data_IF_953477799861
#
_entry.id   IF_953477799861
#
_cell.length_a   1.000
_cell.length_b   1.000
_cell.length_c   1.000
_cell.angle_alpha   90.00
_cell.angle_beta   90.00
_cell.angle_gamma   90.00
#
_symmetry.space_group_name_H-M   'P 1'
#
loop_
_entity.id
_entity.type
_entity.pdbx_description
1 polymer ?
#
# COMPACT_ATOMS: atom_id res chain seq x y z
N UNK A 1 2.90 -33.07 20.41
CA UNK A 1 2.57 -32.01 19.05
C UNK A 1 2.79 -30.88 19.00
N UNK A 2 2.73 -30.19 19.93
CA UNK A 2 3.64 -28.88 20.53
C UNK A 2 5.00 -28.76 20.77
N UNK A 3 6.15 -29.78 20.93
CA UNK A 3 7.18 -29.53 20.92
C UNK A 3 7.84 -29.72 19.54
N UNK A 4 7.04 -30.06 18.65
CA UNK A 4 7.91 -30.55 17.34
C UNK A 4 8.05 -29.32 16.37
N UNK A 5 7.17 -28.71 16.47
CA UNK A 5 6.47 -27.14 15.97
C UNK A 5 7.59 -26.03 16.41
N UNK A 6 7.82 -26.40 17.88
CA UNK A 6 8.84 -25.44 19.18
C UNK A 6 10.42 -25.83 18.76
N UNK A 7 10.98 -27.16 17.99
CA UNK A 7 11.88 -27.12 17.16
C UNK A 7 12.09 -27.08 15.95
N UNK A 8 10.97 -26.38 15.03
CA UNK A 8 11.18 -26.05 13.76
C UNK A 8 11.55 -24.53 14.01
N UNK A 9 10.63 -23.73 14.79
CA UNK A 9 10.99 -22.64 15.20
C UNK A 9 12.58 -21.96 15.64
N UNK A 10 12.74 -22.71 16.80
CA UNK A 10 14.12 -22.86 17.40
C UNK A 10 15.39 -22.79 16.18
N UNK A 11 15.21 -24.07 14.95
CA UNK A 11 16.18 -24.12 14.22
C UNK A 11 16.20 -23.17 13.42
N UNK A 12 14.65 -22.53 12.77
CA UNK A 12 14.29 -21.27 12.28
C UNK A 12 14.99 -20.03 12.81
N UNK A 13 15.03 -19.77 14.05
CA UNK A 13 15.47 -18.64 14.49
C UNK A 13 17.35 -18.88 14.63
N UNK A 14 17.89 -20.32 14.55
CA UNK A 14 19.57 -20.49 14.43
C UNK A 14 19.86 -19.82 13.44
N UNK A 15 19.19 -20.32 12.53
CA UNK A 15 19.98 -20.49 11.17
C UNK A 15 19.99 -18.74 10.44
N UNK A 16 18.82 -17.86 11.19
CA UNK A 16 18.83 -16.59 10.82
C UNK A 16 19.93 -15.97 11.67
N UNK A 17 19.95 -16.33 13.06
CA UNK A 17 21.15 -15.55 13.72
C UNK A 17 22.51 -16.17 12.75
N UNK A 18 22.58 -17.00 12.82
CA UNK A 18 24.03 -17.54 11.92
C UNK A 18 23.84 -16.76 10.68
N UNK A 19 23.10 -16.05 9.97
CA UNK A 19 23.26 -15.66 8.48
C UNK A 19 23.66 -14.51 9.21
N UNK A 20 22.54 -13.67 10.17
CA UNK A 20 23.14 -12.40 10.90
C UNK A 20 24.81 -12.23 10.73
N UNK A 21 24.90 -13.15 11.81
CA UNK A 21 26.38 -13.39 12.42
C UNK A 21 27.47 -13.37 11.09
N UNK A 22 26.97 -13.83 9.88
CA UNK A 22 27.82 -13.82 8.72
C UNK A 22 27.96 -12.76 8.32
N UNK A 23 26.65 -12.04 7.99
CA UNK A 23 26.92 -10.98 7.79
C UNK A 23 27.59 -9.85 8.22
N UNK A 24 27.60 -9.75 9.38
CA UNK A 24 28.30 -8.75 10.07
C UNK A 24 29.59 -9.12 10.19
N UNK A 25 30.23 -10.43 10.20
CA UNK A 25 31.84 -10.53 10.24
C UNK A 25 32.50 -10.10 8.83
N UNK A 26 31.40 -9.96 7.86
CA UNK A 26 32.23 -9.54 6.45
C UNK A 26 31.94 -8.03 6.46
N UNK A 27 31.19 -7.58 6.64
CA UNK A 27 31.03 -6.08 7.04
C UNK A 27 32.04 -5.61 7.97
N UNK A 28 32.55 -6.60 8.69
CA UNK A 28 33.63 -5.81 9.94
C UNK A 28 34.65 -5.47 8.67
N UNK A 29 34.94 -7.18 8.41
CA UNK A 29 36.65 -7.22 7.71
C UNK A 29 36.24 -5.68 6.05
N UNK A 30 35.01 -5.43 5.90
CA UNK A 30 35.23 -4.17 4.91
C UNK A 30 35.65 -2.84 5.81
N UNK A 31 34.87 -2.58 6.66
CA UNK A 31 34.72 -1.49 7.65
C UNK A 31 36.63 -1.46 8.45
N UNK A 32 37.11 -2.38 8.48
CA UNK A 32 38.41 -2.42 9.03
C UNK A 32 39.57 -2.11 7.66
N UNK A 33 39.71 -0.93 8.22
CA UNK A 33 40.48 -0.98 6.74
C UNK A 33 42.18 -1.02 7.06
N UNK A 34 42.69 -2.55 6.49
CA UNK A 34 43.87 -3.22 7.24
C UNK A 34 45.19 -2.03 7.03
N UNK A 35 45.60 -1.78 8.60
CA UNK A 35 46.96 -0.62 8.49
C UNK A 35 47.87 -1.62 8.31
N UNK A 36 47.93 -2.82 7.12
CA UNK A 36 49.36 -3.10 6.89
C UNK A 36 49.67 -3.95 5.55
N UNK A 37 49.06 -2.82 4.54
CA UNK A 37 49.59 -2.89 2.96
C UNK A 37 50.35 -2.00 2.73
N UNK A 38 51.15 -0.87 3.24
CA UNK A 38 52.57 0.13 2.94
C UNK A 38 53.35 -0.15 2.10
N UNK A 39 52.89 -1.29 1.05
CA UNK A 39 53.77 -0.95 0.04
C UNK A 39 53.74 -1.84 -1.41
N UNK A 40 53.46 -1.10 -2.30
CA UNK A 40 54.09 -0.92 -3.68
C UNK A 40 53.65 -0.29 -4.44
N UNK A 41 54.53 0.65 -4.82
CA UNK A 41 54.32 1.91 -5.62
C UNK A 41 54.09 1.93 -6.62
N UNK A 42 53.35 2.90 -7.46
CA UNK A 42 53.37 3.59 -8.55
C UNK A 42 54.48 2.20 -10.05
N UNK A 43 53.91 2.09 -11.06
CA UNK A 43 54.52 2.10 -12.37
C UNK A 43 53.68 2.25 -12.97
N UNK A 44 53.60 3.61 -14.10
CA UNK A 44 52.53 3.85 -15.20
C UNK A 44 53.45 3.34 -16.18
N UNK A 45 52.97 3.10 -17.43
CA UNK A 45 53.31 2.86 -18.76
C UNK A 45 53.32 1.46 -19.34
N UNK A 46 52.19 1.26 -20.27
CA UNK A 46 52.30 0.82 -21.90
C UNK A 46 53.37 -0.08 -21.91
N UNK A 47 53.41 -0.83 -22.75
CA UNK A 47 53.20 -1.31 -23.98
C UNK A 47 53.12 -3.56 -23.66
N UNK A 48 52.55 -3.99 -25.11
CA UNK A 48 52.57 -4.87 -25.43
C UNK A 48 53.11 -6.32 -24.77
N UNK A 49 52.13 -7.19 -24.70
CA UNK A 49 52.66 -8.68 -24.88
C UNK A 49 51.19 -9.70 -24.72
N UNK A 50 51.41 -9.93 -26.48
CA UNK A 50 50.20 -10.75 -26.87
C UNK A 50 51.51 -12.35 -26.00
N UNK A 51 50.33 -12.92 -26.03
CA UNK A 51 50.33 -14.54 -25.51
C UNK A 51 50.46 -14.98 -24.22
N UNK A 52 49.47 -16.07 -23.96
CA UNK A 52 49.51 -17.24 -22.76
C UNK A 52 48.91 -16.39 -21.25
N UNK A 53 47.46 -15.99 -21.92
CA UNK A 53 46.47 -16.55 -20.63
C UNK A 53 45.63 -17.60 -21.07
N UNK A 54 46.34 -18.74 -20.34
CA UNK A 54 45.83 -19.94 -20.04
C UNK A 54 44.13 -20.25 -20.25
N UNK A 55 44.31 -21.73 -20.56
CA UNK A 55 42.92 -22.11 -20.87
C UNK A 55 42.58 -22.67 -19.33
N UNK A 56 42.75 -22.36 -18.75
CA UNK A 56 42.36 -21.85 -17.12
C UNK A 56 41.32 -21.23 -16.44
N UNK A 57 40.87 -20.33 -17.67
CA UNK A 57 39.70 -19.26 -17.11
C UNK A 57 38.38 -19.48 -17.76
N UNK A 58 38.30 -21.02 -17.92
CA UNK A 58 36.63 -21.26 -18.20
C UNK A 58 36.22 -21.58 -16.81
N UNK A 59 36.24 -20.42 -16.04
CA UNK A 59 35.33 -19.87 -15.07
C UNK A 59 34.06 -20.08 -15.55
N UNK A 60 33.24 -21.04 -15.46
CA UNK A 60 31.40 -20.85 -15.82
C UNK A 60 30.47 -19.85 -15.45
N UNK A 61 30.75 -18.90 -16.43
CA UNK A 61 30.78 -17.14 -16.57
C UNK A 61 29.56 -17.43 -16.81
N UNK A 62 28.08 -17.32 -16.52
CA UNK A 62 26.72 -17.16 -16.64
C UNK A 62 25.80 -15.29 -16.91
N UNK A 63 25.69 -15.74 -17.67
CA UNK A 63 24.91 -13.91 -17.93
C UNK A 63 23.54 -14.06 -17.81
N UNK A 64 22.92 -13.90 -17.05
CA UNK A 64 21.81 -13.70 -16.77
C UNK A 64 20.83 -12.35 -17.36
N UNK A 65 21.36 -11.42 -17.24
CA UNK A 65 20.98 -9.81 -18.02
C UNK A 65 21.69 -8.79 -19.14
N UNK A 66 22.51 -9.64 -19.29
CA UNK A 66 23.80 -9.03 -20.58
C UNK A 66 23.86 -10.09 -20.98
N UNK A 67 24.69 -9.77 -22.53
CA UNK A 67 24.69 -10.44 -23.56
C UNK A 67 26.26 -9.94 -24.35
N UNK A 68 27.08 -10.81 -23.92
CA UNK A 68 28.50 -10.89 -24.81
C UNK A 68 28.62 -10.28 -25.80
N UNK A 69 29.24 -9.69 -26.64
CA UNK A 69 29.96 -9.54 -27.95
C UNK A 69 29.99 -10.36 -28.49
N UNK A 70 31.21 -11.20 -27.74
CA UNK A 70 32.37 -12.49 -27.91
C UNK A 70 31.24 -13.25 -28.43
N UNK A 71 31.66 -14.63 -29.30
CA UNK A 71 30.60 -15.73 -29.52
C UNK A 71 30.64 -16.87 -28.82
N UNK A 72 31.79 -17.03 -28.15
CA UNK A 72 32.32 -17.78 -27.15
C UNK A 72 31.60 -17.83 -26.01
N UNK A 73 31.22 -16.74 -25.53
CA UNK A 73 31.02 -16.09 -24.50
C UNK A 73 29.03 -16.09 -24.33
N UNK A 74 28.33 -16.14 -25.38
CA UNK A 74 27.17 -15.85 -25.36
C UNK A 74 26.73 -17.08 -25.28
N UNK A 75 27.37 -18.54 -24.98
CA UNK A 75 27.11 -19.76 -25.06
C UNK A 75 26.60 -19.70 -23.09
N UNK A 76 27.43 -19.36 -22.74
CA UNK A 76 26.72 -18.90 -21.03
C UNK A 76 25.25 -17.73 -20.51
N UNK A 77 25.22 -17.48 -21.64
CA UNK A 77 23.54 -17.03 -21.77
C UNK A 77 22.65 -17.91 -20.80
N UNK A 78 22.08 -17.64 -19.33
CA UNK A 78 21.38 -18.40 -18.60
C UNK A 78 19.89 -17.81 -19.83
N UNK A 79 19.50 -19.57 -19.90
CA UNK A 79 18.06 -19.58 -20.31
C UNK A 79 16.99 -18.95 -19.34
N UNK A 80 15.80 -18.38 -19.15
CA UNK A 80 15.20 -17.53 -18.04
C UNK A 80 14.19 -18.69 -17.78
N UNK A 81 13.56 -19.57 -16.80
CA UNK A 81 13.46 -20.73 -16.64
C UNK A 81 11.73 -20.60 -16.76
N UNK A 82 11.28 -21.59 -17.42
CA UNK A 82 10.69 -21.86 -18.26
C UNK A 82 9.57 -22.36 -17.04
N UNK A 83 8.47 -21.45 -16.82
CA UNK A 83 7.66 -21.17 -15.90
C UNK A 83 6.51 -22.56 -16.03
N UNK A 84 6.20 -23.22 -15.10
CA UNK A 84 5.66 -24.17 -15.64
C UNK A 84 3.64 -23.30 -16.28
N UNK A 85 3.19 -23.89 -17.39
CA UNK A 85 2.26 -23.33 -17.53
C UNK A 85 0.93 -23.80 -16.69
N UNK A 86 0.23 -22.73 -15.56
CA UNK A 86 -0.58 -23.12 -14.87
C UNK A 86 -1.84 -22.91 -15.80
N UNK A 87 -2.60 -24.54 -15.88
CA UNK A 87 -3.52 -25.17 -16.40
C UNK A 87 -4.82 -24.16 -15.10
N UNK A 88 -5.46 -23.33 -15.26
CA UNK A 88 -6.41 -22.49 -15.06
C UNK A 88 -6.95 -23.73 -14.20
N UNK A 89 -7.29 -24.31 -12.90
CA UNK A 89 -8.07 -25.29 -12.44
C UNK A 89 -9.67 -25.12 -12.97
N UNK A 90 -10.02 -25.81 -13.85
CA UNK A 90 -11.56 -25.85 -14.61
C UNK A 90 -12.38 -25.31 -13.17
N UNK A 91 -12.83 -24.38 -13.57
CA UNK A 91 -13.72 -23.70 -12.29
C UNK A 91 -14.33 -25.02 -11.73
N UNK A 92 -14.09 -25.21 -10.90
CA UNK A 92 -15.31 -26.30 -10.28
C UNK A 92 -16.13 -25.01 -9.49
N UNK A 93 -17.50 -24.96 -10.00
CA UNK A 93 -17.94 -23.78 -9.14
C UNK A 93 -18.16 -23.92 -7.80
N UNK A 94 -17.86 -22.57 -6.92
CA UNK A 94 -17.94 -22.83 -5.22
C UNK A 94 -19.56 -22.95 -5.08
N UNK A 95 -19.83 -24.30 -3.96
CA UNK A 95 -21.44 -23.86 -3.97
C UNK A 95 -21.86 -22.01 -3.11
N UNK A 96 -22.80 -21.90 -3.26
CA UNK A 96 -23.40 -20.51 -3.02
C UNK A 96 -22.95 -20.14 -1.57
N UNK A 97 -22.04 -19.59 -1.44
CA UNK A 97 -21.51 -19.57 0.00
C UNK A 97 -22.32 -18.05 0.38
N UNK A 98 -23.88 -18.30 1.24
CA UNK A 98 -24.71 -17.24 1.75
C UNK A 98 -23.32 -16.15 2.64
N UNK A 99 -23.55 -15.04 2.32
CA UNK A 99 -23.29 -13.94 3.20
C UNK A 99 -22.02 -14.07 3.48
N UNK A 100 -20.64 -13.26 2.72
CA UNK A 100 -19.90 -12.64 2.89
C UNK A 100 -20.66 -11.50 3.29
N UNK A 101 -19.97 -10.84 4.34
CA UNK A 101 -19.94 -9.62 4.85
C UNK A 101 -18.77 -8.76 4.02
N UNK A 102 -18.98 -8.37 3.10
CA UNK A 102 -18.25 -7.77 2.08
C UNK A 102 -17.61 -6.73 2.75
N UNK A 103 -16.27 -7.34 3.30
CA UNK A 103 -14.98 -6.92 3.83
C UNK A 103 -15.39 -5.16 3.56
N UNK A 104 -15.05 -3.99 4.34
CA UNK A 104 -15.38 -3.04 3.61
C UNK A 104 -14.21 -2.38 2.65
N UNK A 105 -13.51 -2.79 3.18
CA UNK A 105 -11.56 -2.57 2.79
C UNK A 105 -11.50 -3.03 1.15
N UNK A 106 -12.06 -4.46 0.92
CA UNK A 106 -11.91 -5.14 -0.29
C UNK A 106 -12.70 -4.37 -1.62
N UNK A 107 -13.51 -3.48 -1.32
CA UNK A 107 -13.86 -2.80 -2.39
C UNK A 107 -13.85 -1.21 -2.64
N UNK A 108 -12.43 -0.40 -1.71
CA UNK A 108 -12.42 0.80 -1.89
C UNK A 108 -11.96 1.00 -3.30
N UNK A 109 -12.27 1.18 -4.40
CA UNK A 109 -12.03 1.81 -5.55
C UNK A 109 -11.68 3.42 -5.35
N UNK A 110 -10.63 3.55 -6.16
CA UNK A 110 -9.98 4.83 -6.01
C UNK A 110 -11.37 5.85 -5.82
N UNK A 111 -11.73 6.12 -4.71
CA UNK A 111 -12.47 7.00 -4.06
C UNK A 111 -11.95 8.87 -4.28
N UNK A 112 -12.99 9.63 -4.78
CA UNK A 112 -12.48 10.94 -4.98
C UNK A 112 -11.97 11.75 -3.71
N UNK A 113 -10.90 12.72 -4.40
CA UNK A 113 -9.83 12.63 -3.37
C UNK A 113 -10.36 13.86 -2.07
N UNK A 114 -11.66 14.09 -2.16
CA UNK A 114 -12.38 14.43 -1.53
C UNK A 114 -13.55 13.66 -0.35
N UNK A 115 -13.51 12.39 -0.81
CA UNK A 115 -14.30 11.92 -0.04
C UNK A 115 -14.28 11.82 1.66
N UNK A 116 -13.46 11.80 1.88
CA UNK A 116 -12.91 11.80 3.69
C UNK A 116 -13.21 13.24 4.60
N UNK A 117 -12.83 14.41 3.63
CA UNK A 117 -13.26 15.84 3.83
C UNK A 117 -14.96 15.51 3.89
N UNK A 118 -15.62 15.08 3.08
CA UNK A 118 -16.84 15.23 2.90
C UNK A 118 -18.06 14.49 4.08
N UNK A 119 -17.25 13.11 4.26
CA UNK A 119 -17.33 12.20 5.43
C UNK A 119 -17.16 13.10 7.20
N UNK A 120 -16.26 13.45 7.08
CA UNK A 120 -16.22 14.25 8.02
C UNK A 120 -16.64 15.69 8.68
N UNK A 121 -16.85 16.44 7.31
CA UNK A 121 -17.81 17.60 7.37
C UNK A 121 -19.32 17.16 7.68
N UNK A 122 -20.06 16.26 7.09
CA UNK A 122 -21.59 15.75 6.61
C UNK A 122 -22.01 15.58 8.65
N UNK A 123 -21.07 14.80 9.47
CA UNK A 123 -21.84 14.88 10.61
C UNK A 123 -22.08 16.47 11.66
N UNK A 124 -21.44 17.64 10.68
CA UNK A 124 -21.15 18.53 11.76
C UNK A 124 -22.40 19.44 10.60
N UNK A 125 -22.44 19.03 9.05
CA UNK A 125 -23.91 19.45 8.06
C UNK A 125 -25.12 19.42 8.86
N UNK A 126 -25.17 18.20 9.17
CA UNK A 126 -26.29 17.44 9.77
C UNK A 126 -26.61 17.82 11.01
N UNK A 127 -25.86 18.33 11.84
CA UNK A 127 -26.35 18.47 13.07
C UNK A 127 -26.75 20.43 12.60
N UNK A 128 -26.65 21.11 11.94
CA UNK A 128 -26.60 22.31 11.84
C UNK A 128 -28.50 22.28 10.98
N UNK A 129 -28.22 21.06 9.95
CA UNK A 129 -29.45 21.36 9.14
C UNK A 129 -30.72 20.87 10.22
N UNK A 130 -30.47 19.82 11.21
CA UNK A 130 -31.32 19.83 12.15
C UNK A 130 -31.69 21.00 12.66
N UNK A 131 -30.98 21.68 12.89
CA UNK A 131 -31.01 23.04 14.24
C UNK A 131 -31.76 24.16 13.13
N UNK A 132 -31.33 24.42 11.89
CA UNK A 132 -31.77 25.11 10.91
C UNK A 132 -33.24 24.72 10.54
N UNK A 133 -34.01 23.33 10.48
CA UNK A 133 -35.41 22.72 9.94
C UNK A 133 -36.08 22.89 11.28
N UNK A 134 -35.50 22.78 11.98
CA UNK A 134 -36.19 23.31 13.42
C UNK A 134 -36.32 24.12 13.88
N UNK A 135 -35.62 25.57 13.50
CA UNK A 135 -35.51 27.00 13.31
C UNK A 135 -36.70 27.61 12.40
N UNK A 136 -36.78 26.90 11.43
CA UNK A 136 -37.62 27.12 10.01
C UNK A 136 -39.10 26.71 10.87
N UNK A 137 -39.29 25.75 11.30
CA UNK A 137 -40.57 25.20 11.85
C UNK A 137 -41.25 26.11 12.59
N UNK A 138 -40.40 26.48 13.53
CA UNK A 138 -40.55 27.57 14.80
C UNK A 138 -41.06 28.74 13.96
N UNK A 139 -40.30 29.38 13.20
CA UNK A 139 -40.69 30.82 12.84
C UNK A 139 -41.83 30.47 11.59
N UNK A 140 -42.22 29.26 11.41
CA UNK A 140 -43.56 29.22 10.32
C UNK A 140 -45.03 29.04 11.49
N UNK A 141 -44.37 28.42 12.32
CA UNK A 141 -45.32 28.17 13.47
C UNK A 141 -46.17 29.76 14.18
N UNK A 142 -44.97 30.50 14.58
CA UNK A 142 -45.16 32.12 14.57
C UNK A 142 -45.78 32.74 13.80
N UNK A 143 -45.34 32.43 12.90
CA UNK A 143 -46.27 33.62 11.66
C UNK A 143 -47.94 32.87 11.67
N UNK A 144 -48.14 31.90 11.72
CA UNK A 144 -49.04 31.29 11.63
C UNK A 144 -49.95 31.48 12.64
N UNK A 145 -49.61 31.30 14.18
CA UNK A 145 -50.07 32.35 15.29
C UNK A 145 -50.27 33.58 15.29
N UNK A 146 -49.36 34.59 14.73
CA UNK A 146 -49.37 36.27 14.31
C UNK A 146 -50.63 36.25 13.16
N UNK A 147 -50.48 35.53 12.41
CA UNK A 147 -52.11 35.63 11.15
C UNK A 147 -52.96 35.29 11.71
N UNK A 148 -53.18 34.10 12.60
CA UNK A 148 -54.49 33.64 13.24
C UNK A 148 -54.97 34.89 14.21
N UNK A 149 -54.17 35.30 14.90
CA UNK A 149 -54.21 36.29 15.97
C UNK A 149 -54.83 37.76 15.24
N UNK A 150 -54.26 38.24 14.39
CA UNK A 150 -54.74 39.36 13.57
C UNK A 150 -55.90 39.26 12.69
N UNK A 151 -56.11 38.23 11.85
CA UNK A 151 -57.49 37.41 11.71
C UNK A 151 -58.88 37.55 12.79
N UNK A 152 -58.22 37.15 13.84
CA UNK A 152 -59.39 37.25 14.72
C UNK A 152 -59.45 38.60 15.56
N UNK A 153 -58.75 39.59 15.20
CA UNK A 153 -58.55 40.79 16.05
C UNK A 153 -59.36 41.50 15.16
N UNK A 154 -59.40 41.13 13.68
CA UNK A 154 -60.29 41.87 12.53
C UNK A 154 -61.84 42.14 12.58
N UNK A 155 -61.82 40.99 13.12
CA UNK A 155 -63.08 40.30 13.31
C UNK A 155 -63.95 40.96 13.87
N UNK A 156 -63.32 41.02 15.20
CA UNK A 156 -63.92 41.68 16.85
C UNK A 156 -64.11 42.94 16.83
N UNK A 157 -63.56 43.74 15.80
CA UNK A 157 -63.19 45.27 15.91
C UNK A 157 -64.69 45.51 14.68
N UNK A 158 -65.14 44.66 13.61
CA UNK A 158 -65.93 44.63 12.85
C UNK A 158 -67.73 44.64 13.24
N UNK A 159 -67.32 44.31 14.49
CA UNK A 159 -68.95 43.72 15.25
C UNK A 159 -69.43 44.75 16.45
N UNK A 160 -68.81 45.79 16.75
CA UNK A 160 -68.86 46.83 17.80
C UNK A 160 -69.48 47.85 17.29
N UNK A 161 -69.91 48.01 15.78
CA UNK A 161 -69.74 49.61 15.23
C UNK A 161 -71.70 49.52 14.63
N UNK A 162 -72.51 49.04 15.01
CA UNK A 162 -74.23 49.18 14.72
C UNK A 162 -75.55 49.01 15.97
N UNK A 163 -75.09 49.75 16.74
CA UNK A 163 -76.40 50.38 17.38
C UNK A 163 -76.57 51.93 17.46
N UNK A 164 -77.00 52.61 16.47
CA UNK A 164 -77.98 53.61 16.22
C UNK A 164 -78.59 54.34 15.44
#
# INVERSE_FOLDING_TARGET
>A
MATQEEDSIEQAAAARRERLRALKAAQELLNTPDDDSTQSRNKTNDDDDDEEIDEENNQNMKFRNYVPHDKQLQEGKLAPPVLPKFEDPAAAEPPPSEKKEEDPFLNIAPKKPNWDLRRDVQKKLDKLERRTQKAIYKIMEEQEKEKQLTEAESEDDGTNGVED
#
